data_IF_270280527786
#
_entry.id   IF_270280527786
#
_cell.length_a   1.000
_cell.length_b   1.000
_cell.length_c   1.000
_cell.angle_alpha   90.00
_cell.angle_beta   90.00
_cell.angle_gamma   90.00
#
_symmetry.space_group_name_H-M   'P 1'
#
loop_
_entity.id
_entity.type
_entity.pdbx_description
1 polymer ?
#
# COMPACT_ATOMS: atom_id res chain seq x y z
N UNK A 1 -32.94 -36.31 -39.00
CA UNK A 1 -32.71 -34.89 -39.29
C UNK A 1 -31.87 -34.48 -37.66
N UNK A 2 -30.66 -34.61 -37.36
CA UNK A 2 -30.32 -33.83 -36.39
C UNK A 2 -29.98 -32.33 -36.78
N UNK A 3 -30.38 -31.10 -35.64
CA UNK A 3 -30.02 -30.33 -35.97
C UNK A 3 -28.49 -29.94 -35.30
N UNK A 4 -27.53 -29.57 -36.22
CA UNK A 4 -26.22 -29.14 -35.95
C UNK A 4 -26.39 -27.68 -34.97
N UNK A 5 -26.44 -27.65 -33.81
CA UNK A 5 -26.18 -26.30 -33.24
C UNK A 5 -24.80 -25.46 -33.57
N UNK A 6 -24.78 -24.75 -34.46
CA UNK A 6 -23.45 -23.90 -34.63
C UNK A 6 -23.12 -23.13 -33.74
N UNK A 7 -22.14 -23.86 -32.86
CA UNK A 7 -21.40 -22.78 -31.89
C UNK A 7 -20.91 -21.59 -32.55
N UNK A 8 -21.61 -20.31 -32.41
CA UNK A 8 -21.10 -19.03 -33.01
C UNK A 8 -19.64 -19.25 -32.19
N UNK A 9 -18.44 -18.97 -32.99
CA UNK A 9 -17.12 -18.70 -32.05
C UNK A 9 -17.26 -16.99 -32.32
N UNK A 10 -17.58 -16.36 -31.31
CA UNK A 10 -17.52 -15.30 -30.78
C UNK A 10 -16.31 -14.85 -31.08
N UNK A 11 -16.33 -13.67 -32.00
CA UNK A 11 -14.49 -13.74 -32.25
C UNK A 11 -14.47 -12.42 -31.33
N UNK A 12 -13.80 -12.21 -30.24
CA UNK A 12 -13.32 -10.99 -29.59
C UNK A 12 -11.91 -10.28 -29.86
N UNK A 13 -11.94 -9.20 -30.06
CA UNK A 13 -10.48 -8.53 -30.23
C UNK A 13 -10.39 -7.51 -29.43
N UNK A 14 -9.15 -7.76 -28.65
CA UNK A 14 -9.18 -6.16 -27.25
C UNK A 14 -8.15 -5.14 -28.02
N UNK A 15 -8.60 -4.12 -28.24
CA UNK A 15 -7.73 -2.74 -28.65
C UNK A 15 -7.14 -2.24 -27.33
N UNK A 16 -6.25 -1.58 -27.29
CA UNK A 16 -5.84 -0.13 -26.42
C UNK A 16 -6.48 1.04 -26.87
N UNK A 17 -7.42 1.43 -26.48
CA UNK A 17 -7.99 2.41 -26.52
C UNK A 17 -7.59 3.73 -25.75
N UNK A 18 -6.51 3.65 -24.43
CA UNK A 18 -6.26 4.74 -24.29
C UNK A 18 -4.86 4.23 -23.59
N UNK A 19 -3.97 5.01 -23.78
CA UNK A 19 -2.23 5.19 -23.09
C UNK A 19 -1.94 6.26 -22.71
N UNK A 20 -1.32 6.28 -21.39
CA UNK A 20 -0.95 7.29 -20.62
C UNK A 20 0.72 8.09 -21.82
N UNK A 21 0.70 8.98 -21.97
CA UNK A 21 1.73 9.62 -22.95
C UNK A 21 3.07 9.43 -22.34
N UNK A 22 3.28 8.82 -21.35
CA UNK A 22 4.68 8.94 -20.67
C UNK A 22 4.52 7.68 -20.08
N UNK A 23 4.17 5.95 -20.39
CA UNK A 23 3.75 5.01 -19.55
C UNK A 23 5.14 4.14 -20.25
N UNK A 24 6.12 4.13 -20.92
CA UNK A 24 7.57 3.65 -21.08
C UNK A 24 8.63 4.65 -19.86
N UNK A 25 8.25 5.24 -19.29
CA UNK A 25 9.45 6.22 -18.22
C UNK A 25 8.48 6.63 -16.97
N UNK A 26 7.19 6.93 -16.88
CA UNK A 26 6.76 7.23 -15.46
C UNK A 26 5.71 6.43 -15.34
N UNK A 27 5.51 5.53 -16.19
CA UNK A 27 3.79 4.30 -15.80
C UNK A 27 2.77 5.56 -15.90
N UNK A 28 1.79 5.24 -15.55
CA UNK A 28 0.22 6.05 -16.18
C UNK A 28 -0.27 4.62 -16.27
N UNK A 29 -1.40 4.79 -17.38
CA UNK A 29 -2.94 3.99 -17.51
C UNK A 29 -2.72 3.35 -18.59
N UNK A 30 -3.14 2.50 -18.93
CA UNK A 30 -3.11 1.52 -20.11
C UNK A 30 -5.16 0.86 -20.15
N UNK A 31 -5.87 1.56 -21.14
CA UNK A 31 -7.13 1.04 -21.26
C UNK A 31 -7.44 0.28 -22.25
N UNK A 32 -7.82 -1.33 -21.74
CA UNK A 32 -7.91 -2.39 -23.72
C UNK A 32 -9.40 -2.41 -23.29
N UNK A 33 -10.37 -2.28 -24.34
CA UNK A 33 -11.56 -2.18 -24.69
C UNK A 33 -12.07 -3.20 -25.23
N UNK A 34 -12.67 -4.09 -24.75
CA UNK A 34 -13.09 -5.87 -25.89
C UNK A 34 -13.79 -5.53 -26.89
N UNK A 35 -14.29 -5.51 -28.23
CA UNK A 35 -14.81 -5.58 -29.12
C UNK A 35 -15.39 -6.82 -29.45
N UNK A 36 -16.78 -7.36 -29.21
CA UNK A 36 -17.28 -8.97 -30.05
C UNK A 36 -17.48 -8.10 -31.77
N UNK A 37 -16.22 -8.72 -32.89
CA UNK A 37 -15.85 -8.46 -33.86
C UNK A 37 -17.29 -8.71 -34.57
N UNK A 38 -17.94 -9.83 -33.97
CA UNK A 38 -19.33 -10.22 -35.06
C UNK A 38 -20.68 -9.01 -35.09
N UNK A 39 -20.61 -8.11 -34.11
CA UNK A 39 -21.42 -7.42 -33.72
C UNK A 39 -21.40 -5.88 -33.24
N UNK A 40 -19.82 -5.90 -33.86
CA UNK A 40 -19.28 -4.30 -33.25
C UNK A 40 -19.48 -3.90 -31.39
N UNK A 41 -19.58 -4.78 -31.26
CA UNK A 41 -20.40 -4.18 -29.77
C UNK A 41 -19.28 -4.21 -28.68
N UNK A 42 -18.97 -2.93 -28.33
CA UNK A 42 -17.54 -2.82 -27.20
C UNK A 42 -18.26 -3.00 -25.66
N UNK A 43 -17.53 -4.35 -25.66
CA UNK A 43 -17.28 -4.48 -24.04
C UNK A 43 -17.28 -3.57 -22.98
N UNK A 44 -16.73 -3.59 -21.68
CA UNK A 44 -16.73 -3.20 -20.70
C UNK A 44 -15.73 -2.87 -21.42
N UNK A 45 -14.12 -1.52 -20.73
CA UNK A 45 -12.84 -1.18 -20.70
C UNK A 45 -12.49 -1.69 -19.31
N UNK A 46 -11.12 -2.52 -19.82
CA UNK A 46 -10.15 -2.49 -18.23
C UNK A 46 -9.06 -1.88 -18.36
N UNK A 47 -8.91 -1.27 -17.24
CA UNK A 47 -7.80 0.30 -16.87
C UNK A 47 -6.77 -0.97 -16.38
N UNK A 48 -5.71 -0.94 -16.98
CA UNK A 48 -4.37 -1.30 -15.90
C UNK A 48 -3.52 -0.25 -15.61
N UNK A 49 -3.11 0.13 -14.36
CA UNK A 49 -2.02 0.69 -13.50
C UNK A 49 -0.46 0.11 -14.13
N UNK A 50 0.37 0.81 -14.66
CA UNK A 50 1.62 0.60 -14.89
C UNK A 50 2.42 1.48 -14.03
N UNK A 51 3.19 0.95 -12.91
CA UNK A 51 4.71 1.93 -12.40
C UNK A 51 5.74 1.52 -12.66
N UNK A 52 6.61 2.67 -13.37
CA UNK A 52 7.91 2.26 -14.00
C UNK A 52 9.01 3.00 -12.46
N UNK A 53 9.74 1.97 -11.85
CA UNK A 53 10.86 2.33 -10.60
C UNK A 53 11.96 2.82 -11.59
N UNK A 54 12.33 3.83 -10.59
CA UNK A 54 14.08 4.68 -11.40
C UNK A 54 14.77 4.44 -10.07
N UNK A 55 15.84 4.88 -10.03
CA UNK A 55 16.83 4.38 -8.79
C UNK A 55 15.88 5.61 -8.16
N UNK A 56 16.44 5.07 -6.65
CA UNK A 56 16.08 5.70 -5.36
C UNK A 56 16.54 7.01 -5.28
N UNK A 57 15.80 7.93 -4.69
CA UNK A 57 17.04 9.48 -4.36
C UNK A 57 17.36 9.23 -3.24
N UNK A 58 18.71 8.94 -3.06
CA UNK A 58 19.16 8.61 -1.89
C UNK A 58 19.88 9.60 -0.88
N UNK A 59 19.49 10.97 -1.25
CA UNK A 59 19.37 12.25 -1.14
C UNK A 59 18.89 12.35 0.03
N UNK A 60 17.57 11.66 0.04
CA UNK A 60 16.96 11.74 1.33
C UNK A 60 17.52 10.89 2.32
N UNK A 61 18.42 10.28 2.43
CA UNK A 61 19.15 9.83 3.22
C UNK A 61 20.45 10.40 3.38
N UNK A 62 20.77 11.44 2.75
CA UNK A 62 21.69 12.35 3.38
C UNK A 62 21.39 12.56 4.68
N UNK A 63 22.71 12.65 5.17
CA UNK A 63 23.23 13.04 6.67
C UNK A 63 22.20 12.57 8.07
N UNK A 64 21.79 10.98 7.20
CA UNK A 64 21.15 10.48 8.47
C UNK A 64 21.52 10.31 9.48
N UNK A 65 20.50 10.57 10.94
CA UNK A 65 20.93 10.53 12.15
C UNK A 65 20.61 9.24 12.97
N UNK A 66 21.11 8.82 13.98
CA UNK A 66 20.46 8.09 14.80
C UNK A 66 20.79 8.48 16.03
N UNK A 67 19.62 8.48 17.04
CA UNK A 67 19.61 8.75 18.81
C UNK A 67 20.85 7.61 19.20
N UNK A 68 22.03 8.14 20.11
CA UNK A 68 22.74 7.05 20.91
C UNK A 68 21.61 6.25 21.84
N UNK A 69 21.84 4.30 21.61
CA UNK A 69 21.06 4.04 22.03
C UNK A 69 19.52 3.77 21.16
N UNK A 70 19.24 3.95 20.14
CA UNK A 70 17.82 4.09 19.06
C UNK A 70 18.13 2.72 18.21
N UNK A 71 17.50 1.64 19.22
CA UNK A 71 17.55 -0.01 18.70
C UNK A 71 16.15 -0.03 17.35
N UNK A 72 15.33 0.63 17.87
CA UNK A 72 13.94 0.60 16.74
C UNK A 72 14.89 1.74 15.74
N UNK A 73 14.99 3.08 15.66
CA UNK A 73 15.68 3.88 14.26
C UNK A 73 16.94 2.94 13.65
N UNK A 74 17.35 1.94 14.45
CA UNK A 74 18.51 1.26 13.57
C UNK A 74 17.89 -0.46 12.88
N UNK A 75 17.05 -0.65 13.49
CA UNK A 75 16.66 -1.91 12.88
C UNK A 75 15.23 -2.07 12.39
N UNK A 76 14.46 -0.84 12.13
CA UNK A 76 13.83 -0.94 11.25
C UNK A 76 14.38 0.13 9.28
N UNK A 77 13.32 -0.36 8.84
CA UNK A 77 13.31 -0.03 6.96
C UNK A 77 13.42 1.43 7.25
N UNK A 78 13.55 2.50 6.73
CA UNK A 78 13.01 3.76 6.32
C UNK A 78 12.20 3.95 4.77
N UNK A 79 11.23 4.46 4.44
CA UNK A 79 10.83 4.91 3.49
C UNK A 79 11.54 5.83 2.43
N UNK A 80 11.85 5.42 1.31
CA UNK A 80 12.25 6.90 0.19
C UNK A 80 11.47 6.99 -0.94
N UNK A 81 11.68 7.61 -1.60
CA UNK A 81 10.91 7.84 -3.27
C UNK A 81 11.99 7.97 -4.25
N UNK A 82 11.73 7.46 -5.87
CA UNK A 82 12.57 8.30 -6.95
C UNK A 82 11.66 9.63 -7.42
N UNK A 83 12.55 9.83 -8.39
CA UNK A 83 12.06 10.71 -9.34
C UNK A 83 9.98 10.84 -9.76
N UNK A 84 9.90 8.90 -10.19
CA UNK A 84 8.40 8.88 -10.38
C UNK A 84 7.34 9.38 -9.11
N UNK A 85 8.26 8.91 -7.69
CA UNK A 85 7.13 9.25 -6.36
C UNK A 85 6.54 7.44 -5.80
N UNK A 86 7.68 6.43 -6.41
CA UNK A 86 7.65 5.04 -6.29
C UNK A 86 8.05 5.01 -5.19
N UNK A 87 7.41 4.14 -4.25
CA UNK A 87 8.23 4.05 -2.85
C UNK A 87 9.20 2.51 -2.91
N UNK A 88 10.27 2.92 -1.93
CA UNK A 88 11.17 1.89 -1.36
C UNK A 88 11.50 1.97 -0.19
N UNK A 89 11.48 0.51 0.09
CA UNK A 89 11.94 0.14 1.77
C UNK A 89 13.65 0.18 1.46
N UNK A 90 14.21 0.51 2.32
CA UNK A 90 15.63 0.73 2.50
C UNK A 90 15.85 0.52 4.09
N UNK A 91 16.63 -0.27 3.95
CA UNK A 91 17.19 -1.33 5.41
C UNK A 91 18.84 -1.21 5.02
N UNK A 92 19.90 -1.42 6.22
CA UNK A 92 21.18 -1.00 6.04
C UNK A 92 22.06 -1.98 6.79
N UNK A 93 23.57 -2.81 6.68
CA UNK A 93 23.64 -3.56 7.12
C UNK A 93 24.13 -2.99 8.68
N UNK A 94 22.90 -3.27 9.83
CA UNK A 94 22.75 -2.16 11.24
C UNK A 94 24.55 -3.28 11.66
N UNK A 95 24.81 -3.87 11.63
CA UNK A 95 25.63 -5.06 12.12
C UNK A 95 26.87 -3.91 12.51
N UNK A 96 27.25 -2.64 11.29
CA UNK A 96 28.49 -1.86 11.06
C UNK A 96 28.39 -0.80 12.02
N UNK A 97 27.36 -0.87 12.78
CA UNK A 97 26.90 0.98 13.69
C UNK A 97 26.94 0.22 15.14
N UNK A 98 27.59 0.93 15.90
CA UNK A 98 27.89 0.89 17.40
C UNK A 98 27.01 1.90 17.96
N UNK A 99 25.56 1.46 18.06
CA UNK A 99 24.45 2.87 18.38
C UNK A 99 25.05 3.30 19.93
N UNK A 100 25.91 2.31 20.64
CA UNK A 100 26.41 2.98 22.14
C UNK A 100 27.56 4.06 21.97
N UNK A 101 27.69 4.18 20.96
CA UNK A 101 29.01 5.59 20.82
C UNK A 101 28.89 6.05 19.88
N UNK A 102 28.64 7.72 19.99
CA UNK A 102 28.64 9.05 19.41
C UNK A 102 29.48 8.73 18.00
N UNK A 103 29.54 8.78 16.80
CA UNK A 103 30.55 8.81 16.01
C UNK A 103 29.70 8.21 14.35
N UNK A 104 30.64 8.47 12.67
CA UNK A 104 30.17 8.28 11.88
C UNK A 104 30.35 6.53 11.84
N UNK A 105 29.42 6.26 10.85
CA UNK A 105 29.50 4.61 10.55
C UNK A 105 29.37 4.35 9.10
N UNK A 106 30.01 3.86 8.33
CA UNK A 106 30.00 3.27 7.23
C UNK A 106 29.05 2.17 7.06
N UNK A 107 27.97 2.53 5.76
CA UNK A 107 26.83 1.30 5.77
C UNK A 107 26.69 1.30 3.99
N UNK A 108 26.21 0.28 3.90
CA UNK A 108 25.62 -0.12 2.87
C UNK A 108 24.16 -0.02 2.81
N UNK A 109 23.42 0.60 2.04
CA UNK A 109 22.16 0.40 1.91
C UNK A 109 21.23 -0.54 0.90
N UNK A 110 20.14 -1.05 1.21
CA UNK A 110 19.52 -2.01 0.19
C UNK A 110 18.01 -1.57 0.03
N UNK A 111 17.47 -1.10 -1.10
CA UNK A 111 16.08 -0.43 -0.89
C UNK A 111 15.48 -1.44 -2.12
N UNK A 112 14.72 -1.92 -1.50
CA UNK A 112 13.00 -2.91 -2.16
C UNK A 112 12.20 -2.07 -2.47
N UNK A 113 11.93 -1.87 -4.27
CA UNK A 113 10.82 -1.00 -4.48
C UNK A 113 9.62 -2.07 -3.69
N UNK A 114 8.62 -0.96 -2.75
CA UNK A 114 7.06 -1.57 -2.70
C UNK A 114 6.19 -0.45 -3.24
N UNK A 115 4.72 -1.05 -2.47
CA UNK A 115 3.21 -0.76 -2.97
C UNK A 115 3.05 0.00 -2.23
N UNK A 116 1.64 0.75 -1.83
CA UNK A 116 1.13 1.95 -0.61
C UNK A 116 0.60 0.97 0.48
N UNK A 117 0.78 0.00 0.26
CA UNK A 117 0.73 -1.36 1.05
C UNK A 117 2.15 -1.35 1.72
N UNK A 118 2.77 -1.19 1.67
CA UNK A 118 4.58 -1.26 2.00
C UNK A 118 5.11 -3.03 1.43
N UNK A 119 4.34 -3.64 0.89
CA UNK A 119 4.40 -4.85 0.02
C UNK A 119 5.49 -5.06 -1.08
N UNK A 120 6.99 -5.35 -0.94
CA UNK A 120 7.74 -5.52 -2.26
C UNK A 120 6.93 -5.88 -3.65
N UNK A 121 7.28 -4.61 -4.47
CA UNK A 121 6.73 -4.94 -5.79
C UNK A 121 7.68 -6.26 -6.53
N UNK A 122 6.59 -6.61 -7.58
CA UNK A 122 7.68 -8.12 -8.34
C UNK A 122 7.70 -7.30 -9.59
N UNK A 123 8.69 -7.52 -10.01
CA UNK A 123 9.14 -6.96 -11.20
C UNK A 123 8.80 -7.93 -13.12
N UNK A 124 7.37 -7.91 -13.02
CA UNK A 124 7.14 -8.60 -14.23
C UNK A 124 7.81 -8.26 -15.71
N UNK A 125 8.34 -7.16 -15.77
CA UNK A 125 9.22 -6.94 -17.09
C UNK A 125 10.02 -7.48 -17.27
N UNK A 126 10.82 -8.50 -16.09
CA UNK A 126 12.06 -9.25 -16.18
C UNK A 126 12.07 -10.92 -16.38
N UNK A 127 10.53 -10.98 -17.58
CA UNK A 127 9.87 -12.34 -17.48
C UNK A 127 10.52 -14.03 -16.69
N UNK A 128 11.23 -13.20 -14.99
CA UNK A 128 11.25 -13.93 -14.35
C UNK A 128 10.07 -13.77 -13.01
N UNK A 129 9.00 -14.46 -12.97
CA UNK A 129 8.40 -14.43 -11.70
C UNK A 129 8.98 -14.94 -10.42
N UNK A 130 8.51 -13.69 -9.72
CA UNK A 130 9.23 -13.09 -8.31
C UNK A 130 10.86 -12.56 -8.18
N UNK A 131 11.01 -11.79 -9.35
CA UNK A 131 12.27 -10.64 -9.04
C UNK A 131 11.12 -9.63 -8.23
N UNK A 132 11.77 -9.29 -7.51
CA UNK A 132 11.67 -7.67 -6.86
C UNK A 132 12.69 -6.86 -7.75
N UNK A 133 12.01 -6.01 -7.40
CA UNK A 133 13.04 -4.21 -7.60
C UNK A 133 13.90 -4.37 -6.73
N UNK A 134 15.35 -4.31 -7.00
CA UNK A 134 16.59 -3.53 -5.45
C UNK A 134 17.04 -2.87 -6.28
N UNK A 135 17.54 -1.95 -5.93
CA UNK A 135 19.44 -1.19 -5.55
C UNK A 135 19.96 -1.58 -4.41
N UNK A 136 20.90 -0.87 -4.54
CA UNK A 136 21.85 -0.54 -3.79
C UNK A 136 22.89 0.31 -3.85
N UNK A 137 22.91 1.18 -2.31
CA UNK A 137 24.22 2.15 -2.28
C UNK A 137 25.00 1.59 -1.47
N UNK A 138 26.23 1.95 -1.78
CA UNK A 138 27.08 1.26 -0.97
C UNK A 138 28.26 2.68 -0.09
N UNK A 139 28.70 2.57 0.93
CA UNK A 139 29.86 3.62 1.29
C UNK A 139 28.95 4.81 1.86
N UNK A 140 27.61 4.43 2.07
CA UNK A 140 26.95 6.05 2.58
C UNK A 140 27.85 5.76 4.59
N UNK A 141 27.18 7.30 4.83
CA UNK A 141 27.26 7.37 6.14
C UNK A 141 25.97 7.49 7.10
N UNK A 142 25.76 7.33 7.97
CA UNK A 142 25.28 7.43 9.49
C UNK A 142 26.07 8.26 10.36
N UNK A 143 25.31 9.20 10.75
CA UNK A 143 26.03 9.72 12.10
C UNK A 143 25.11 8.58 13.27
N UNK A 144 25.86 8.32 14.27
CA UNK A 144 25.00 8.30 15.90
C UNK A 144 25.36 9.65 16.74
N UNK A 145 24.49 10.17 16.89
CA UNK A 145 24.80 11.72 18.10
C UNK A 145 24.80 11.26 19.22
N UNK A 146 25.98 12.10 19.57
CA UNK A 146 26.07 12.33 21.09
C UNK A 146 24.99 12.92 21.71
N UNK A 147 24.50 14.32 20.92
CA UNK A 147 23.84 15.53 21.26
C UNK A 147 22.96 15.41 22.24
N UNK A 148 22.64 16.11 23.45
CA UNK A 148 21.93 15.83 24.51
C UNK A 148 20.94 17.00 24.53
N UNK A 149 21.24 18.24 23.29
CA UNK A 149 19.76 19.35 23.41
C UNK A 149 18.17 18.84 22.59
N UNK A 150 19.37 17.93 21.70
CA UNK A 150 18.33 17.46 20.23
C UNK A 150 18.28 16.20 20.50
N UNK A 151 17.18 15.56 20.20
CA UNK A 151 16.72 14.05 20.06
C UNK A 151 16.74 14.16 18.51
N UNK A 152 17.05 13.00 17.93
CA UNK A 152 16.95 12.17 16.54
C UNK A 152 15.72 11.58 16.85
N UNK A 153 14.60 12.07 16.57
CA UNK A 153 13.73 11.16 16.63
C UNK A 153 12.86 10.40 15.20
N UNK A 154 11.95 9.08 15.23
CA UNK A 154 11.84 8.63 14.24
C UNK A 154 10.34 8.24 14.48
N UNK A 155 9.68 8.14 13.04
CA UNK A 155 8.42 7.21 13.01
C UNK A 155 8.59 6.83 11.98
N UNK A 156 8.16 5.41 12.66
CA UNK A 156 7.59 4.00 11.51
C UNK A 156 6.10 4.17 11.26
N UNK A 157 5.87 4.20 10.57
CA UNK A 157 4.29 3.81 10.04
C UNK A 157 3.83 2.68 9.45
N UNK A 158 3.07 1.15 9.75
CA UNK A 158 3.01 -0.04 9.31
C UNK A 158 1.21 0.17 9.11
N UNK A 159 1.75 -0.61 7.72
CA UNK A 159 -0.04 -1.75 7.48
C UNK A 159 -0.50 -2.31 8.63
N UNK A 160 -1.30 -1.96 9.39
CA UNK A 160 -2.04 -2.97 10.77
C UNK A 160 -2.17 -4.52 10.46
N UNK A 161 -2.55 -5.00 9.08
CA UNK A 161 -2.59 -6.04 8.79
C UNK A 161 -1.50 -7.06 8.21
N UNK A 162 -0.77 -6.40 7.45
CA UNK A 162 0.60 -6.89 6.46
C UNK A 162 2.03 -6.97 8.02
N UNK A 163 2.06 -5.22 8.72
CA UNK A 163 2.90 -5.37 9.32
C UNK A 163 4.50 -4.84 8.77
N UNK A 164 4.17 -4.36 7.36
CA UNK A 164 4.73 -3.74 6.63
C UNK A 164 4.97 -2.24 6.70
N UNK A 165 6.13 -1.62 6.79
CA UNK A 165 6.71 -0.15 6.89
C UNK A 165 5.64 0.51 5.07
N UNK A 166 4.61 1.45 5.53
CA UNK A 166 4.33 2.47 4.22
C UNK A 166 5.17 3.85 4.39
N UNK A 167 5.66 4.12 5.63
CA UNK A 167 6.03 5.60 5.47
C UNK A 167 7.06 5.52 6.36
N UNK A 168 8.09 6.57 6.27
CA UNK A 168 8.61 6.77 7.72
C UNK A 168 9.09 8.48 7.64
N UNK A 169 9.10 8.95 8.76
CA UNK A 169 9.65 10.45 9.27
C UNK A 169 10.35 10.45 9.97
N UNK A 170 11.21 11.38 9.94
CA UNK A 170 11.86 11.68 11.26
C UNK A 170 12.57 13.43 11.06
N UNK A 171 13.11 13.29 12.31
CA UNK A 171 13.83 15.02 12.44
C UNK A 171 14.56 15.08 13.93
N UNK A 172 14.51 16.34 14.07
CA UNK A 172 15.19 16.64 15.50
C UNK A 172 14.29 17.72 16.33
N UNK A 173 14.67 17.74 17.46
CA UNK A 173 13.55 18.33 18.28
C UNK A 173 14.11 18.39 19.88
N UNK A 174 13.44 19.61 20.92
CA UNK A 174 13.95 18.87 22.15
C UNK A 174 13.51 17.89 22.97
N UNK A 175 13.86 17.58 23.84
CA UNK A 175 14.03 16.64 25.09
C UNK A 175 12.28 16.68 25.88
N UNK A 176 11.20 15.88 25.31
CA UNK A 176 9.55 16.23 25.62
C UNK A 176 8.62 17.25 25.05
N UNK A 177 9.78 17.56 23.85
CA UNK A 177 8.58 18.45 22.95
C UNK A 177 7.59 17.62 22.27
N UNK A 178 6.60 18.10 21.64
CA UNK A 178 5.25 17.58 20.61
C UNK A 178 5.61 17.92 19.04
N UNK A 179 6.11 17.17 18.36
CA UNK A 179 6.10 17.04 17.10
C UNK A 179 4.88 16.59 16.36
N UNK A 180 4.17 17.57 15.20
CA UNK A 180 3.18 16.92 14.60
C UNK A 180 3.68 15.58 13.42
N UNK A 181 3.37 14.80 12.90
CA UNK A 181 3.66 13.87 12.10
C UNK A 181 2.77 14.42 10.13
N UNK A 182 3.61 14.79 9.15
CA UNK A 182 3.07 15.05 8.02
C UNK A 182 2.43 13.99 7.55
N UNK A 183 1.26 14.05 7.22
CA UNK A 183 -0.22 13.35 7.11
C UNK A 183 -0.17 13.07 5.73
N UNK A 184 0.28 14.41 5.03
CA UNK A 184 0.16 14.48 3.23
C UNK A 184 1.27 13.02 2.65
N UNK A 185 1.97 12.75 3.73
CA UNK A 185 3.30 12.01 2.87
C UNK A 185 2.60 10.30 3.01
N UNK A 186 1.58 10.13 4.16
CA UNK A 186 0.69 8.99 4.10
C UNK A 186 0.22 8.27 2.65
N UNK A 187 0.01 7.20 2.02
CA UNK A 187 -0.40 6.51 0.82
C UNK A 187 -1.95 7.26 1.51
N UNK A 188 -2.45 6.68 0.13
CA UNK A 188 -4.34 7.09 -0.29
C UNK A 188 -5.21 5.82 0.65
N UNK A 189 -6.08 6.29 1.22
CA UNK A 189 -6.38 4.89 1.71
C UNK A 189 -6.12 5.12 3.28
N UNK A 190 -4.80 5.87 3.85
CA UNK A 190 -4.44 5.05 5.14
C UNK A 190 -4.78 7.16 6.01
N UNK A 191 -5.29 6.65 7.10
CA UNK A 191 -5.18 7.59 7.84
C UNK A 191 -4.83 7.46 9.49
N UNK A 192 -4.21 9.10 9.91
CA UNK A 192 -4.23 8.91 11.42
C UNK A 192 -4.97 8.97 12.87
N UNK A 193 -5.66 8.60 13.44
CA UNK A 193 -6.11 9.27 14.15
C UNK A 193 -5.46 10.56 15.20
N UNK A 194 -6.24 11.15 15.47
CA UNK A 194 -5.78 12.57 16.32
C UNK A 194 -4.90 12.02 17.14
N UNK A 195 -5.39 11.44 18.24
CA UNK A 195 -4.12 10.48 19.22
C UNK A 195 -2.81 10.31 18.06
N UNK A 196 -2.54 9.76 17.23
CA UNK A 196 -2.03 9.49 16.45
C UNK A 196 -0.97 10.31 15.76
N UNK A 197 -1.46 11.63 15.32
CA UNK A 197 -0.68 12.61 14.75
C UNK A 197 0.11 13.25 15.08
N UNK A 198 0.70 13.11 16.42
CA UNK A 198 1.81 13.46 17.52
C UNK A 198 2.69 12.53 18.16
N UNK A 199 3.66 13.12 18.35
CA UNK A 199 4.48 12.18 19.42
C UNK A 199 4.94 13.08 20.22
N UNK A 200 5.29 13.25 21.13
CA UNK A 200 5.94 13.33 22.56
C UNK A 200 7.38 12.90 22.06
N UNK A 201 8.44 13.74 21.59
CA UNK A 201 9.83 13.20 21.80
C UNK A 201 10.17 12.91 23.78
N UNK A 202 11.07 11.89 22.97
CA UNK A 202 11.05 11.28 24.24
C UNK A 202 13.39 10.76 23.91
N UNK A 203 14.43 10.95 24.58
CA UNK A 203 15.92 10.89 23.81
C UNK A 203 16.16 9.51 24.64
N UNK A 204 14.79 8.71 25.44
CA UNK A 204 15.45 7.25 25.87
C UNK A 204 14.62 6.06 24.54
N UNK A 205 13.71 6.82 23.81
CA UNK A 205 12.40 5.99 23.15
C UNK A 205 12.60 6.89 21.79
N UNK A 206 13.64 7.29 21.31
CA UNK A 206 13.17 8.42 19.79
C UNK A 206 12.95 8.04 18.87
N UNK A 207 12.28 6.39 18.89
CA UNK A 207 11.35 6.10 17.52
C UNK A 207 10.42 5.38 18.21
N UNK A 208 9.02 6.09 17.76
CA UNK A 208 7.92 5.45 17.72
C UNK A 208 6.98 5.21 16.33
N UNK A 209 6.54 3.59 16.63
CA UNK A 209 6.14 3.13 15.86
C UNK A 209 4.56 2.70 15.80
N UNK A 210 3.84 3.56 14.91
CA UNK A 210 2.32 3.26 14.95
C UNK A 210 1.74 2.06 13.73
N UNK A 211 0.73 1.22 14.13
CA UNK A 211 0.05 0.73 12.97
C UNK A 211 -1.16 1.41 12.85
N UNK A 212 -1.76 1.35 11.51
CA UNK A 212 -2.61 1.99 10.64
C UNK A 212 -3.15 1.04 9.46
N UNK A 213 -5.00 0.85 9.73
CA UNK A 213 -5.45 0.49 8.85
C UNK A 213 -5.54 0.45 7.43
N UNK A 214 -6.10 0.16 6.44
CA UNK A 214 -6.22 0.79 5.30
C UNK A 214 -7.79 1.17 5.17
N UNK A 215 -8.61 2.13 4.71
CA UNK A 215 -9.96 2.60 4.50
C UNK A 215 -10.58 1.53 3.24
N UNK A 216 -11.43 0.91 3.36
CA UNK A 216 -11.93 -0.08 2.49
C UNK A 216 -13.38 0.76 2.33
N UNK A 217 -13.50 1.33 1.10
CA UNK A 217 -15.18 1.59 0.63
C UNK A 217 -15.93 0.55 0.00
N UNK A 218 -16.41 -0.71 0.34
CA UNK A 218 -17.05 -1.59 0.29
C UNK A 218 -18.69 -1.28 -0.46
N UNK A 219 -18.48 -2.26 -1.11
CA UNK A 219 -19.98 -2.20 -2.02
C UNK A 219 -20.81 -3.66 -2.31
N UNK A 220 -22.19 -3.52 -1.16
CA UNK A 220 -22.56 -5.17 -1.45
C UNK A 220 -24.16 -5.32 -1.99
N UNK A 221 -24.51 -6.04 -2.96
CA UNK A 221 -25.21 -6.41 -3.77
C UNK A 221 -26.15 -7.63 -2.94
N UNK A 222 -27.87 -7.75 -3.00
CA UNK A 222 -28.47 -9.03 -2.60
C UNK A 222 -29.16 -9.11 -3.28
N UNK A 223 -28.91 -10.31 -3.74
CA UNK A 223 -29.50 -11.02 -4.83
C UNK A 223 -30.53 -12.06 -4.21
N UNK A 224 -31.83 -12.06 -4.72
CA UNK A 224 -32.77 -13.32 -4.46
C UNK A 224 -32.04 -14.45 -5.18
N UNK A 225 -31.37 -15.73 -4.56
CA UNK A 225 -30.73 -16.98 -4.67
C UNK A 225 -31.67 -17.69 -5.36
N UNK A 226 -33.24 -17.61 -6.01
CA UNK A 226 -33.87 -18.44 -7.21
C UNK A 226 -33.70 -17.27 -8.34
N UNK A 227 -34.20 -15.96 -8.51
CA UNK A 227 -34.09 -15.31 -9.82
C UNK A 227 -32.95 -14.16 -9.45
N UNK A 228 -31.75 -14.56 -9.21
CA UNK A 228 -31.08 -13.43 -9.49
C UNK A 228 -31.08 -12.04 -9.60
N UNK A 229 -32.32 -11.55 -9.34
CA UNK A 229 -32.75 -10.37 -9.16
C UNK A 229 -32.64 -9.74 -8.22
N UNK A 230 -31.47 -8.10 -8.32
CA UNK A 230 -31.09 -7.39 -7.61
C UNK A 230 -32.54 -6.85 -6.62
N UNK A 231 -32.38 -7.09 -4.89
CA UNK A 231 -33.17 -6.88 -3.29
C UNK A 231 -32.44 -5.86 -2.98
N UNK A 232 -33.45 -4.31 -3.92
CA UNK A 232 -33.12 -3.18 -2.79
C UNK A 232 -32.32 -2.53 -3.55
N UNK A 233 -31.03 -1.53 -2.38
CA UNK A 233 -30.11 -1.24 -3.05
C UNK A 233 -29.28 -1.49 -2.55
N UNK A 234 -28.09 -1.08 -3.53
CA UNK A 234 -26.32 -1.50 -2.91
C UNK A 234 -26.21 -0.90 -1.69
N UNK A 235 -25.65 -1.77 -0.74
CA UNK A 235 -24.99 -1.44 0.72
C UNK A 235 -23.75 -0.66 0.25
N UNK A 236 -23.70 0.72 0.80
CA UNK A 236 -22.26 1.31 0.15
C UNK A 236 -21.60 1.94 2.14
N UNK A 237 -20.28 1.29 2.13
CA UNK A 237 -19.78 2.13 3.14
C UNK A 237 -18.48 2.44 3.37
N UNK A 238 -17.89 2.46 4.05
CA UNK A 238 -16.19 2.98 4.37
C UNK A 238 -16.21 2.31 5.83
N UNK A 239 -14.71 1.56 5.97
CA UNK A 239 -14.44 1.13 7.22
C UNK A 239 -12.69 0.53 7.05
N UNK A 240 -12.38 0.67 8.51
CA UNK A 240 -11.16 -0.28 8.13
C UNK A 240 -11.11 -1.33 7.74
N UNK A 241 -9.43 -1.89 7.27
CA UNK A 241 -9.48 -3.29 6.39
C UNK A 241 -9.08 -4.17 7.87
N UNK A 242 -10.00 -5.43 7.84
CA UNK A 242 -9.87 -6.44 8.39
C UNK A 242 -11.13 -6.10 9.69
N UNK A 243 -11.75 -5.12 9.62
CA UNK A 243 -12.97 -4.67 10.71
C UNK A 243 -14.55 -5.62 9.92
N UNK A 244 -14.76 -5.95 11.30
CA UNK A 244 -16.35 -6.55 11.01
C UNK A 244 -17.25 -5.79 10.92
N UNK A 245 -18.45 -5.98 9.63
CA UNK A 245 -19.71 -4.93 9.58
C UNK A 245 -20.76 -6.01 9.79
N UNK A 246 -21.79 -5.92 11.05
CA UNK A 246 -23.01 -6.58 10.89
C UNK A 246 -23.56 -6.12 10.12
N UNK A 247 -24.44 -7.18 9.19
CA UNK A 247 -24.93 -7.08 8.03
C UNK A 247 -26.48 -7.29 8.42
N UNK A 248 -27.58 -6.08 7.97
CA UNK A 248 -28.94 -6.80 8.07
C UNK A 248 -29.94 -7.27 6.67
N UNK A 249 -30.25 -8.59 6.81
CA UNK A 249 -30.95 -8.72 5.77
C UNK A 249 -32.71 -7.55 5.67
N UNK A 250 -33.07 -7.44 4.28
CA UNK A 250 -34.13 -6.55 3.86
C UNK A 250 -35.36 -7.24 4.62
N UNK A 251 -36.63 -6.35 4.81
CA UNK A 251 -37.21 -6.63 5.42
C UNK A 251 -37.78 -7.99 3.97
N UNK A 252 -38.69 -9.40 4.73
CA UNK A 252 -39.32 -10.31 4.09
C UNK A 252 -38.04 -11.08 3.22
N UNK A 253 -36.72 -10.75 3.88
CA UNK A 253 -35.89 -11.57 3.12
C UNK A 253 -34.53 -12.72 4.82
N UNK A 254 -33.85 -13.52 4.16
CA UNK A 254 -33.55 -14.24 5.27
C UNK A 254 -31.79 -14.46 4.62
N UNK A 255 -30.71 -14.40 4.94
CA UNK A 255 -29.41 -14.61 4.17
C UNK A 255 -29.69 -16.46 3.88
N UNK A 256 -29.13 -16.33 2.83
CA UNK A 256 -29.28 -17.63 2.48
C UNK A 256 -28.03 -18.34 3.24
N UNK A 257 -26.82 -17.70 3.08
CA UNK A 257 -25.78 -18.30 3.95
C UNK A 257 -25.72 -17.70 5.21
N UNK A 258 -25.87 -17.62 6.44
CA UNK A 258 -25.82 -17.29 7.85
C UNK A 258 -24.08 -16.70 8.09
N UNK A 259 -23.42 -16.73 7.29
CA UNK A 259 -21.78 -16.46 7.57
C UNK A 259 -21.94 -15.34 6.76
N UNK A 260 -22.87 -14.87 5.99
CA UNK A 260 -22.89 -13.71 5.24
C UNK A 260 -22.95 -12.55 5.76
N UNK A 261 -23.94 -12.76 7.51
CA UNK A 261 -24.40 -11.81 8.22
C UNK A 261 -23.20 -10.83 8.68
N UNK A 262 -21.88 -11.79 8.26
CA UNK A 262 -20.91 -10.56 8.79
C UNK A 262 -19.67 -10.21 7.78
N UNK A 263 -19.39 -9.03 7.67
CA UNK A 263 -18.63 -8.92 6.36
C UNK A 263 -17.09 -8.62 7.13
N UNK A 264 -16.08 -9.00 6.80
CA UNK A 264 -14.89 -8.91 6.87
C UNK A 264 -14.18 -7.73 5.85
N UNK A 265 -13.91 -6.55 6.00
CA UNK A 265 -13.45 -5.52 4.99
C UNK A 265 -12.44 -6.44 3.93
N UNK A 266 -12.19 -6.45 3.25
CA UNK A 266 -10.82 -6.55 2.36
C UNK A 266 -10.87 -5.36 1.21
N UNK A 267 -9.68 -4.54 1.63
CA UNK A 267 -8.99 -3.70 0.15
C UNK A 267 -9.24 -4.40 -1.36
N UNK A 268 -8.39 -6.15 -0.84
CA UNK A 268 -8.36 -6.55 -2.41
C UNK A 268 -10.23 -7.31 -2.54
N UNK A 269 -11.04 -7.30 -1.99
CA UNK A 269 -12.24 -7.79 -2.37
C UNK A 269 -13.46 -6.95 -1.61
N UNK A 270 -13.64 -5.03 -2.17
CA UNK A 270 -14.14 -4.54 -1.39
C UNK A 270 -15.88 -4.71 -1.79
N UNK A 271 -16.03 -5.05 -2.78
CA UNK A 271 -17.40 -5.38 -3.68
C UNK A 271 -17.66 -7.24 -3.10
N UNK A 272 -18.92 -7.23 -3.31
CA UNK A 272 -19.44 -8.74 -2.27
C UNK A 272 -20.65 -8.88 -2.80
N UNK A 273 -21.38 -9.88 -3.42
CA UNK A 273 -22.73 -10.11 -3.60
C UNK A 273 -22.91 -11.36 -2.71
N UNK A 274 -24.08 -10.79 -2.05
CA UNK A 274 -24.69 -12.03 -1.10
C UNK A 274 -25.93 -12.39 -1.48
N UNK A 275 -26.25 -13.65 -1.60
CA UNK A 275 -27.53 -14.26 -2.33
C UNK A 275 -28.64 -14.12 -0.68
N UNK A 276 -29.85 -13.59 -0.87
CA UNK A 276 -31.02 -14.27 -0.04
C UNK A 276 -32.44 -14.88 -0.38
N UNK A 277 -33.14 -15.35 0.39
CA UNK A 277 -34.17 -15.86 0.26
C UNK A 277 -35.47 -15.73 0.92
#
# INVERSE_FOLDING_TARGET
MSQESAYIQVDVETEITHMSSNIDTKGGEIEFTPTDVTYGIKGNSLIRHVKIFQEPDWNQLANRTLQLNDKNGLSKPVTITDSNGNKYSVTMNSNAIDITKPGQYKVTYEAIGIDDSGTPVIDEGSHVAGNKIVYTKRNQLITVSGDKTQVNYNFIIKNKKTGNVIDTQSGQAVDGSTVMIDTSKLPSGYALSDTQKTFKVDAKNPTKTIEIAKSVNYDIKYLDKDTNQQIGKDITGAGDEGSSIVLQAPSGYEFADTSDMILTLDSQAPQKTIYLR
#
